data_IF_597084100443
#
_entry.id   IF_597084100443
#
_cell.length_a   1.000
_cell.length_b   1.000
_cell.length_c   1.000
_cell.angle_alpha   90.00
_cell.angle_beta   90.00
_cell.angle_gamma   90.00
#
_symmetry.space_group_name_H-M   'P 1'
#
loop_
_entity.id
_entity.type
_entity.pdbx_description
1 polymer ?
#
# COMPACT_ATOMS: atom_id res chain seq x y z
N UNK A 1 9.34 6.89 -19.40
CA UNK A 1 8.53 8.05 -19.55
C UNK A 1 9.48 9.31 -19.62
N UNK A 2 9.55 10.01 -20.50
CA UNK A 2 10.78 11.04 -20.38
C UNK A 2 10.94 11.73 -18.98
N UNK A 3 12.20 12.52 -18.64
CA UNK A 3 12.65 12.58 -17.31
C UNK A 3 12.24 13.75 -16.99
N UNK A 4 12.10 15.31 -17.97
CA UNK A 4 11.09 15.80 -17.91
C UNK A 4 9.84 16.18 -17.46
N UNK A 5 9.01 15.25 -18.01
CA UNK A 5 7.65 15.12 -17.89
C UNK A 5 7.44 14.26 -16.64
N UNK A 6 8.59 13.48 -15.85
CA UNK A 6 8.65 12.76 -14.77
C UNK A 6 9.18 13.94 -13.84
N UNK A 7 10.08 14.86 -13.61
CA UNK A 7 9.97 15.65 -12.81
C UNK A 7 9.04 16.33 -12.90
N UNK A 8 8.36 17.24 -13.84
CA UNK A 8 7.31 18.01 -13.74
C UNK A 8 6.36 17.86 -12.66
N UNK A 9 5.67 16.23 -12.83
CA UNK A 9 4.51 15.39 -12.49
C UNK A 9 5.28 15.87 -11.18
N UNK A 10 6.58 15.07 -10.86
CA UNK A 10 6.97 15.22 -8.71
C UNK A 10 6.63 16.34 -8.43
N UNK A 11 7.33 17.83 -9.07
CA UNK A 11 7.54 18.82 -8.36
C UNK A 11 5.74 19.35 -7.90
N UNK A 12 5.41 19.03 -9.07
CA UNK A 12 3.83 19.13 -8.75
C UNK A 12 2.72 18.47 -7.71
N UNK A 13 3.37 17.20 -7.71
CA UNK A 13 2.97 16.67 -6.43
C UNK A 13 3.47 16.82 -4.88
N UNK A 14 4.83 17.50 -5.13
CA UNK A 14 5.03 17.96 -3.75
C UNK A 14 5.38 18.75 -3.42
N UNK A 15 5.39 19.86 -4.26
CA UNK A 15 5.38 21.64 -3.87
C UNK A 15 4.17 22.21 -4.04
N UNK A 16 3.06 22.19 -4.67
CA UNK A 16 1.75 22.23 -4.97
C UNK A 16 0.87 21.50 -4.28
N UNK A 17 0.77 20.08 -3.96
CA UNK A 17 0.40 19.52 -3.34
C UNK A 17 0.45 19.03 -1.80
N UNK A 18 1.65 19.26 -1.65
CA UNK A 18 2.21 18.74 -0.32
C UNK A 18 2.16 17.02 -0.35
N UNK A 19 2.18 15.90 -1.44
CA UNK A 19 2.42 14.74 -1.21
C UNK A 19 3.81 14.49 -1.22
N UNK A 20 3.98 13.12 -0.41
CA UNK A 20 5.23 12.24 -0.90
C UNK A 20 5.24 11.40 -2.33
N UNK A 21 5.97 11.42 -2.88
CA UNK A 21 5.90 10.67 -4.18
C UNK A 21 6.62 9.75 -3.98
N UNK A 22 6.06 8.14 -4.25
CA UNK A 22 6.70 7.14 -3.93
C UNK A 22 7.17 6.20 -5.66
N UNK A 23 8.04 6.87 -6.34
CA UNK A 23 8.20 5.99 -7.49
C UNK A 23 8.30 4.49 -7.62
N UNK A 24 7.53 3.91 -8.70
CA UNK A 24 7.22 2.83 -8.75
C UNK A 24 7.83 2.29 -10.59
N UNK A 25 8.23 0.96 -10.63
CA UNK A 25 8.28 0.34 -11.79
C UNK A 25 6.75 0.24 -12.38
N UNK A 26 6.60 0.26 -13.39
CA UNK A 26 5.45 -0.17 -14.22
C UNK A 26 5.08 -1.81 -14.24
N UNK A 27 4.21 -1.94 -13.08
CA UNK A 27 4.15 -3.77 -12.73
C UNK A 27 2.69 -3.17 -12.20
N UNK A 28 2.06 -4.48 -12.03
CA UNK A 28 0.92 -4.71 -11.99
C UNK A 28 0.75 -4.66 -10.40
N UNK A 29 0.06 -3.39 -9.81
CA UNK A 29 -0.14 -3.07 -8.48
C UNK A 29 0.97 -1.93 -7.90
N UNK A 30 1.68 -1.60 -8.80
CA UNK A 30 2.86 -0.91 -8.55
C UNK A 30 3.66 -1.10 -6.95
N UNK A 31 3.41 -0.06 -5.80
CA UNK A 31 4.57 -0.73 -4.51
C UNK A 31 3.42 -0.72 -3.43
N UNK A 32 2.43 0.20 -3.15
CA UNK A 32 1.23 -0.14 -2.55
C UNK A 32 0.41 -1.57 -2.48
N UNK A 33 -0.16 -1.49 -3.35
CA UNK A 33 -1.43 -2.05 -4.44
C UNK A 33 -0.39 -4.24 -4.26
N UNK A 34 0.67 -4.00 -4.81
CA UNK A 34 1.26 -5.41 -4.67
C UNK A 34 1.76 -6.01 -2.99
N UNK A 35 1.81 -4.95 -2.30
CA UNK A 35 1.51 -5.56 -0.82
C UNK A 35 0.29 -5.50 -0.13
N UNK A 36 -0.43 -4.74 -0.51
CA UNK A 36 -1.96 -4.53 -0.12
C UNK A 36 -2.98 -5.56 0.00
N UNK A 37 -2.67 -5.54 -1.36
CA UNK A 37 -3.47 -7.07 -1.85
C UNK A 37 -3.32 -8.61 -1.02
N UNK A 38 -1.76 -8.80 -1.36
CA UNK A 38 -1.59 -10.33 -0.64
C UNK A 38 -1.87 -9.92 0.61
N UNK A 39 -1.78 -9.17 1.78
CA UNK A 39 -2.19 -8.86 2.62
C UNK A 39 -3.45 -9.19 3.27
N UNK A 40 -4.64 -8.47 2.33
CA UNK A 40 -5.79 -8.64 2.56
C UNK A 40 -5.99 -10.03 2.19
N UNK A 41 -5.96 -10.90 1.17
CA UNK A 41 -6.05 -12.38 0.81
C UNK A 41 -5.70 -12.89 1.45
N UNK A 42 -4.62 -12.51 2.57
CA UNK A 42 -4.08 -13.65 3.38
C UNK A 42 -5.22 -13.51 4.88
N UNK A 43 -4.99 -12.28 5.04
CA UNK A 43 -6.09 -11.79 6.20
C UNK A 43 -7.76 -12.38 6.10
N UNK A 44 -8.32 -12.67 4.70
CA UNK A 44 -9.28 -13.27 4.45
C UNK A 44 -9.45 -15.05 4.76
N UNK A 45 -8.47 -15.11 3.90
CA UNK A 45 -8.01 -17.21 4.64
C UNK A 45 -8.05 -17.05 6.41
N UNK A 46 -7.81 -16.32 6.60
CA UNK A 46 -7.24 -16.55 8.02
C UNK A 46 -8.31 -16.50 9.16
N UNK A 47 -9.07 -15.88 8.52
CA UNK A 47 -10.36 -16.21 9.10
C UNK A 47 -11.61 -16.47 8.99
N UNK A 48 -11.48 -16.87 7.81
CA UNK A 48 -11.83 -18.05 7.37
C UNK A 48 -11.65 -19.41 7.67
N UNK A 49 -10.72 -19.78 7.83
CA UNK A 49 -10.19 -20.65 8.37
C UNK A 49 -10.34 -21.02 10.00
N UNK A 50 -11.33 -20.03 10.50
CA UNK A 50 -11.50 -19.42 12.15
C UNK A 50 -10.25 -19.77 13.22
N UNK A 51 -9.23 -19.31 12.24
CA UNK A 51 -7.58 -19.30 12.80
C UNK A 51 -7.71 -17.84 14.07
N UNK A 52 -8.47 -16.64 13.51
CA UNK A 52 -8.53 -15.59 14.45
C UNK A 52 -9.90 -14.92 14.16
N UNK A 53 -10.55 -14.02 15.20
CA UNK A 53 -11.55 -13.29 14.50
C UNK A 53 -10.87 -12.26 13.99
N UNK A 54 -11.80 -11.63 13.00
CA UNK A 54 -11.53 -10.57 11.89
C UNK A 54 -11.11 -9.17 12.94
N UNK A 55 -11.47 -8.70 14.21
CA UNK A 55 -11.50 -7.86 15.14
C UNK A 55 -9.76 -8.05 15.53
N UNK A 56 -9.26 -9.81 16.12
CA UNK A 56 -8.00 -9.72 16.29
C UNK A 56 -6.83 -9.57 15.15
N UNK A 57 -7.56 -10.12 14.08
CA UNK A 57 -6.62 -9.90 12.81
C UNK A 57 -6.19 -8.53 12.42
N UNK A 58 -7.55 -7.34 12.56
CA UNK A 58 -7.56 -5.81 12.66
C UNK A 58 -6.82 -5.09 13.32
N UNK A 59 -6.89 -5.55 14.94
CA UNK A 59 -5.78 -5.23 16.32
C UNK A 59 -4.36 -5.63 16.26
N UNK A 60 -3.96 -7.16 15.84
CA UNK A 60 -2.43 -7.49 15.50
C UNK A 60 -2.29 -6.64 14.74
N UNK A 61 -2.78 -6.44 13.62
CA UNK A 61 -1.98 -5.46 12.40
C UNK A 61 -2.12 -4.02 12.67
N UNK A 62 -2.91 -3.26 13.45
CA UNK A 62 -2.80 -1.51 14.13
C UNK A 62 -1.68 -1.58 15.38
N UNK A 63 -1.73 -2.97 15.66
CA UNK A 63 -0.86 -3.08 17.38
C UNK A 63 0.36 -3.12 16.89
N UNK A 64 0.87 -4.19 16.37
CA UNK A 64 1.92 -5.24 16.10
C UNK A 64 2.55 -4.83 15.23
N UNK A 65 1.89 -4.67 13.48
CA UNK A 65 2.57 -4.01 12.60
C UNK A 65 2.36 -2.64 12.31
N UNK A 66 2.21 -1.38 12.96
CA UNK A 66 1.64 -0.44 13.16
C UNK A 66 1.15 -0.03 12.01
N UNK A 67 0.30 -0.54 11.09
CA UNK A 67 -0.82 -0.58 9.72
C UNK A 67 -2.20 -0.43 10.38
#
# INVERSE_FOLDING_TARGET
TDDDVTRLVTDFATDVLGKVVVAAKDRAGFVVNMLLVPYLNAAMRMYADGHASAADIDNGMKLGAAH
#
